data_IF_426989989005
#
_entry.id   IF_426989989005
#
_cell.length_a   1.000
_cell.length_b   1.000
_cell.length_c   1.000
_cell.angle_alpha   90.00
_cell.angle_beta   90.00
_cell.angle_gamma   90.00
#
_symmetry.space_group_name_H-M   'P 1'
#
loop_
_entity.id
_entity.type
_entity.pdbx_description
1 polymer ?
#
# COMPACT_ATOMS: atom_id res chain seq x y z
N UNK A 1 -23.86 29.20 -27.55
CA UNK A 1 -23.69 27.70 -26.66
C UNK A 1 -22.89 27.02 -27.02
N UNK A 2 -21.73 27.00 -26.84
CA UNK A 2 -20.55 25.69 -27.38
C UNK A 2 -19.60 26.33 -26.37
N UNK A 3 -19.45 25.08 -26.21
CA UNK A 3 -17.17 24.33 -25.54
C UNK A 3 -17.46 24.62 -23.91
N UNK A 4 -18.39 23.65 -23.29
CA UNK A 4 -18.28 23.24 -21.66
C UNK A 4 -16.68 22.03 -22.19
N UNK A 5 -15.88 22.41 -22.89
CA UNK A 5 -14.59 21.53 -23.03
C UNK A 5 -14.30 21.29 -20.91
N UNK A 6 -14.55 20.67 -20.63
CA UNK A 6 -14.36 20.06 -19.51
C UNK A 6 -13.19 19.04 -19.83
N UNK A 7 -12.07 19.80 -20.02
CA UNK A 7 -10.65 18.71 -19.69
C UNK A 7 -10.72 18.64 -18.20
N UNK A 8 -11.74 17.71 -17.80
CA UNK A 8 -11.11 16.78 -16.75
C UNK A 8 -9.89 15.85 -16.71
N UNK A 9 -8.47 16.63 -17.15
CA UNK A 9 -7.26 15.86 -17.33
C UNK A 9 -7.21 13.99 -16.41
N UNK A 10 -7.25 13.43 -17.52
CA UNK A 10 -7.27 11.94 -16.30
C UNK A 10 -6.05 11.71 -15.12
N UNK A 11 -5.14 12.54 -15.80
CA UNK A 11 -3.63 13.20 -14.47
C UNK A 11 -4.45 13.19 -13.03
N UNK A 12 -5.69 14.10 -13.15
CA UNK A 12 -5.86 14.48 -12.22
C UNK A 12 -6.41 13.91 -11.46
N UNK A 13 -7.35 12.51 -11.82
CA UNK A 13 -7.80 11.57 -11.03
C UNK A 13 -7.27 10.15 -10.46
N UNK A 14 -5.71 10.19 -11.14
CA UNK A 14 -5.05 9.31 -11.12
C UNK A 14 -3.91 9.87 -9.88
N UNK A 15 -3.77 11.38 -9.80
CA UNK A 15 -3.11 11.66 -8.81
C UNK A 15 -3.82 12.25 -7.49
N UNK A 16 -5.11 12.18 -7.68
CA UNK A 16 -6.08 12.05 -5.90
C UNK A 16 -5.91 10.63 -5.60
N UNK A 17 -6.05 9.58 -6.54
CA UNK A 17 -6.06 8.45 -5.99
C UNK A 17 -4.55 8.05 -5.32
N UNK A 18 -3.53 8.31 -6.03
CA UNK A 18 -2.52 8.48 -5.76
C UNK A 18 -2.09 9.20 -4.26
N UNK A 19 -2.66 10.12 -4.11
CA UNK A 19 -2.52 11.00 -2.89
C UNK A 19 -3.29 10.24 -1.60
N UNK A 20 -4.98 9.40 -1.80
CA UNK A 20 -5.79 9.26 -1.07
C UNK A 20 -4.91 7.83 -0.49
N UNK A 21 -4.01 7.13 -1.67
CA UNK A 21 -3.73 6.01 -1.16
C UNK A 21 -1.68 5.70 -0.22
N UNK A 22 -1.67 7.05 -0.42
CA UNK A 22 -0.08 7.75 0.37
C UNK A 22 -0.54 7.64 1.46
N UNK A 23 -1.61 8.57 1.83
CA UNK A 23 -2.44 8.96 3.31
C UNK A 23 -3.09 8.04 3.91
N UNK A 24 -4.10 6.56 3.67
CA UNK A 24 -4.13 5.37 4.10
C UNK A 24 -2.79 4.62 4.21
N UNK A 25 -1.74 4.21 3.28
CA UNK A 25 -0.67 4.23 3.65
C UNK A 25 0.26 4.11 4.98
N UNK A 26 0.37 5.77 4.77
CA UNK A 26 0.71 6.28 6.03
C UNK A 26 0.54 5.77 7.34
N UNK A 27 -1.25 6.25 7.40
CA UNK A 27 -2.13 6.10 8.39
C UNK A 27 -1.30 4.89 8.89
N UNK A 28 -1.19 3.95 8.12
CA UNK A 28 -1.47 2.21 8.26
C UNK A 28 0.10 1.59 9.13
N UNK A 29 1.24 2.65 8.79
CA UNK A 29 2.60 2.48 8.69
C UNK A 29 3.00 3.47 10.12
N UNK A 30 2.56 4.21 10.16
CA UNK A 30 2.45 5.26 11.49
C UNK A 30 2.50 4.47 12.36
N UNK A 31 1.52 3.71 13.34
CA UNK A 31 1.76 2.60 14.53
C UNK A 31 2.91 2.17 15.12
N UNK A 32 3.24 1.46 14.03
CA UNK A 32 4.24 0.69 13.72
C UNK A 32 5.80 1.58 13.74
N UNK A 33 5.50 2.51 13.52
CA UNK A 33 7.03 3.86 13.32
C UNK A 33 6.63 4.25 14.97
N UNK A 34 5.93 4.71 15.49
CA UNK A 34 5.63 5.00 16.77
C UNK A 34 6.69 3.86 17.65
N UNK A 35 5.69 2.48 17.77
CA UNK A 35 6.31 2.01 18.30
C UNK A 35 7.45 1.20 18.39
N UNK A 36 7.96 1.52 17.14
CA UNK A 36 9.58 0.75 17.14
C UNK A 36 10.45 2.09 17.71
N UNK A 37 9.97 3.30 17.27
CA UNK A 37 10.48 4.98 18.29
C UNK A 37 10.70 4.61 19.82
N UNK A 38 10.09 4.38 20.29
CA UNK A 38 9.86 4.65 21.46
C UNK A 38 10.51 2.80 22.17
N UNK A 39 10.73 1.90 21.49
CA UNK A 39 11.16 0.60 22.02
C UNK A 39 12.63 0.69 21.61
N UNK A 40 13.31 0.84 20.58
CA UNK A 40 14.31 1.10 19.37
C UNK A 40 15.21 2.37 20.01
N UNK A 41 14.52 2.61 21.13
CA UNK A 41 15.64 4.06 22.10
C UNK A 41 17.11 3.33 22.43
N UNK A 42 16.98 2.04 22.61
CA UNK A 42 18.33 1.47 23.65
C UNK A 42 19.05 0.73 22.94
N UNK A 43 18.88 0.60 21.38
CA UNK A 43 19.60 -0.50 20.35
C UNK A 43 20.08 -0.03 18.72
N UNK A 44 20.63 1.26 18.85
CA UNK A 44 21.09 1.63 17.49
C UNK A 44 21.94 1.03 16.91
N UNK A 45 21.65 0.14 16.30
CA UNK A 45 22.26 -1.31 15.06
C UNK A 45 21.07 -0.70 14.32
N UNK A 46 21.51 -1.00 13.09
CA UNK A 46 20.50 -0.89 11.68
C UNK A 46 19.57 -0.02 11.77
N UNK A 47 19.78 1.34 11.84
CA UNK A 47 19.38 2.24 10.63
C UNK A 47 19.00 1.83 9.19
N UNK A 48 19.81 1.64 8.48
CA UNK A 48 19.10 1.16 7.22
C UNK A 48 18.08 0.32 6.65
N UNK A 49 18.30 -0.41 7.84
CA UNK A 49 17.58 -1.69 8.02
C UNK A 49 15.92 -1.02 8.31
N UNK A 50 16.12 -0.34 8.91
CA UNK A 50 14.83 0.49 9.41
C UNK A 50 13.97 1.59 8.32
N UNK A 51 14.92 2.29 7.47
CA UNK A 51 14.01 2.88 6.32
C UNK A 51 13.50 2.22 5.40
N UNK A 52 14.68 0.97 5.31
CA UNK A 52 13.89 0.10 4.59
C UNK A 52 12.72 -0.58 4.30
N UNK A 53 12.92 -1.38 5.65
CA UNK A 53 11.18 -2.01 6.33
C UNK A 53 10.42 -1.05 6.33
N UNK A 54 10.33 0.33 6.91
CA UNK A 54 8.66 1.23 6.89
C UNK A 54 8.64 2.05 5.32
N UNK A 55 9.56 1.83 4.62
CA UNK A 55 9.77 2.43 2.87
C UNK A 55 8.78 1.03 2.26
N UNK A 56 9.22 0.07 2.07
CA UNK A 56 8.36 -1.42 2.00
C UNK A 56 7.26 -1.18 2.67
N UNK A 57 7.16 -1.35 3.71
CA UNK A 57 5.70 -1.52 4.28
C UNK A 57 4.55 -0.36 4.52
N UNK A 58 5.38 0.81 3.69
CA UNK A 58 4.06 1.65 3.03
C UNK A 58 3.80 1.50 1.67
N UNK A 59 5.23 1.18 0.90
CA UNK A 59 5.16 0.88 -0.39
C UNK A 59 4.12 -0.12 -0.59
N UNK A 60 4.20 -1.04 -0.39
CA UNK A 60 3.35 -1.84 -0.40
C UNK A 60 1.75 -1.91 -0.56
N UNK A 61 1.06 -1.20 0.29
CA UNK A 61 0.10 -0.98 0.41
C UNK A 61 -0.49 0.05 -0.36
N UNK A 62 0.27 1.34 -0.38
CA UNK A 62 0.09 1.76 -0.91
C UNK A 62 -0.27 1.43 -2.76
N UNK A 63 0.42 0.62 -3.06
CA UNK A 63 0.84 -0.20 -4.28
C UNK A 63 -0.74 -0.83 -4.15
N UNK A 64 -0.73 -1.74 -3.78
CA UNK A 64 -2.30 -2.41 -3.54
C UNK A 64 -3.55 -1.44 -3.57
N UNK A 65 -3.94 -0.42 -3.34
CA UNK A 65 -4.69 0.60 -3.28
C UNK A 65 -4.92 0.72 -4.46
N UNK A 66 -3.70 1.70 -5.16
CA UNK A 66 -3.74 2.38 -6.52
C UNK A 66 -3.96 1.39 -7.88
N UNK A 67 -3.68 -0.42 -7.15
CA UNK A 67 -4.31 -1.32 -8.16
C UNK A 67 -5.62 -1.36 -8.07
N UNK A 68 -5.97 -1.81 -6.96
CA UNK A 68 -7.31 -2.28 -5.92
C UNK A 68 -8.17 -1.15 -6.59
N UNK A 69 -8.06 -0.07 -6.90
CA UNK A 69 -9.21 1.28 -7.44
C UNK A 69 -10.13 1.26 -8.35
N UNK A 70 -9.12 0.80 -9.28
CA UNK A 70 -9.85 1.10 -10.82
C UNK A 70 -10.53 0.05 -11.02
N UNK A 71 -9.99 -1.43 -10.13
CA UNK A 71 -10.58 -2.46 -10.27
C UNK A 71 -12.42 -2.58 -9.55
N UNK A 72 -12.68 -2.10 -8.53
CA UNK A 72 -13.67 -2.03 -7.89
C UNK A 72 -14.47 -0.72 -8.91
N UNK A 73 -13.61 0.25 -9.10
CA UNK A 73 -14.67 1.33 -9.91
C UNK A 73 -15.24 0.51 -11.42
N UNK A 74 -14.48 -0.29 -11.78
CA UNK A 74 -14.79 -1.17 -13.01
C UNK A 74 -16.20 -2.05 -12.68
N UNK A 75 -16.28 -2.51 -11.46
CA UNK A 75 -16.73 -4.11 -11.28
C UNK A 75 -18.35 -2.89 -10.52
N UNK A 76 -18.23 -1.84 -10.36
CA UNK A 76 -19.22 -0.82 -9.51
C UNK A 76 -20.04 -0.04 -10.46
N UNK A 77 -19.17 -0.18 -11.96
CA UNK A 77 -19.83 0.24 -13.04
C UNK A 77 -20.92 -0.44 -13.87
N UNK A 78 -20.56 -1.85 -13.01
CA UNK A 78 -21.38 -2.73 -14.33
C UNK A 78 -21.01 -2.99 -15.13
N UNK A 79 -19.46 -2.56 -15.43
CA UNK A 79 -18.96 -2.58 -16.80
C UNK A 79 -18.58 -3.91 -17.32
N UNK A 80 -18.46 -4.76 -18.38
CA UNK A 80 -18.18 -6.43 -18.15
C UNK A 80 -16.06 -6.40 -17.49
N UNK A 81 -16.35 -6.17 -16.56
CA UNK A 81 -15.25 -7.06 -15.83
C UNK A 81 -14.80 -8.67 -16.37
N UNK A 82 -15.78 -9.05 -17.26
CA UNK A 82 -15.78 -10.56 -17.72
C UNK A 82 -15.25 -10.26 -19.23
N UNK A 83 -14.58 -8.91 -19.85
CA UNK A 83 -14.63 -8.58 -21.08
C UNK A 83 -12.96 -9.02 -21.34
N UNK A 84 -12.43 -9.16 -20.25
CA UNK A 84 -10.73 -10.19 -20.40
C UNK A 84 -10.60 -10.81 -19.08
N UNK A 85 -11.02 -11.63 -18.77
CA UNK A 85 -11.07 -12.59 -17.44
C UNK A 85 -9.00 -12.79 -17.12
N UNK A 86 -8.40 -13.30 -18.09
CA UNK A 86 -7.00 -13.67 -17.74
C UNK A 86 -6.56 -12.03 -17.26
N UNK A 87 -6.67 -11.24 -17.81
CA UNK A 87 -6.10 -9.75 -17.15
C UNK A 87 -6.48 -9.82 -15.45
N UNK A 88 -7.73 -9.82 -15.32
CA UNK A 88 -8.40 -10.07 -13.86
C UNK A 88 -7.50 -11.04 -12.85
N UNK A 89 -7.42 -12.12 -13.08
CA UNK A 89 -6.98 -12.95 -12.84
C UNK A 89 -5.56 -12.92 -12.36
N UNK A 90 -4.88 -12.25 -13.35
CA UNK A 90 -3.31 -11.72 -13.07
C UNK A 90 -3.21 -10.41 -11.94
N UNK A 91 -3.79 -9.69 -11.95
CA UNK A 91 -3.93 -8.66 -10.99
C UNK A 91 -4.55 -8.75 -9.70
N UNK A 92 -6.04 -9.75 -9.84
CA UNK A 92 -6.26 -10.30 -8.55
C UNK A 92 -5.10 -11.53 -7.80
N UNK A 93 -4.23 -12.03 -8.58
CA UNK A 93 -3.49 -12.66 -8.01
C UNK A 93 -1.97 -12.00 -7.58
N UNK A 94 -1.47 -10.80 -8.38
CA UNK A 94 -0.66 -9.61 -8.09
C UNK A 94 -1.32 -9.11 -6.37
N UNK A 95 -2.36 -8.57 -6.44
CA UNK A 95 -2.93 -8.29 -5.10
C UNK A 95 -2.77 -9.05 -4.12
N UNK A 96 -2.87 -10.60 -4.76
CA UNK A 96 -2.74 -11.30 -2.99
C UNK A 96 -1.49 -11.67 -3.04
N UNK A 97 0.17 -11.82 -4.15
CA UNK A 97 1.07 -11.82 -3.44
C UNK A 97 1.68 -10.43 -2.84
N UNK A 98 0.95 -9.10 -3.03
CA UNK A 98 1.27 -8.17 -2.17
C UNK A 98 0.72 -7.87 -0.92
N UNK A 99 -0.36 -8.55 -0.65
CA UNK A 99 -1.31 -8.99 0.39
C UNK A 99 -0.32 -9.97 1.52
N UNK A 100 0.20 -11.27 0.75
CA UNK A 100 0.79 -12.16 1.72
C UNK A 100 1.87 -11.41 1.79
N UNK A 101 3.00 -10.90 1.38
CA UNK A 101 4.38 -10.31 1.15
C UNK A 101 4.44 -9.36 2.45
N UNK A 102 3.30 -8.25 2.30
CA UNK A 102 3.15 -7.17 3.31
C UNK A 102 2.73 -7.84 4.61
N UNK A 103 1.77 -9.01 4.53
CA UNK A 103 1.68 -9.87 6.31
C UNK A 103 2.24 -10.69 7.16
N UNK A 104 2.89 -11.10 5.71
CA UNK A 104 4.60 -11.77 6.04
C UNK A 104 5.53 -10.97 6.66
N UNK A 105 5.62 -10.14 6.29
CA UNK A 105 6.62 -8.75 6.75
C UNK A 105 5.95 -8.15 8.35
N UNK A 106 5.04 -8.38 8.79
CA UNK A 106 4.85 -7.95 9.89
C UNK A 106 4.04 -9.06 10.77
N UNK A 107 4.21 -9.83 10.13
CA UNK A 107 4.33 -11.23 11.15
C UNK A 107 5.52 -11.69 11.76
N UNK A 108 6.80 -11.40 11.21
CA UNK A 108 8.18 -11.27 11.19
C UNK A 108 9.02 -9.92 12.11
N UNK A 109 8.26 -9.03 11.76
CA UNK A 109 8.58 -7.57 12.57
C UNK A 109 7.85 -7.35 13.68
N UNK A 110 6.48 -8.05 14.20
CA UNK A 110 6.22 -8.06 15.97
C UNK A 110 6.66 -8.37 16.74
N UNK A 111 7.38 -9.78 16.43
CA UNK A 111 8.39 -9.22 18.18
C UNK A 111 9.46 -8.27 18.06
N UNK A 112 9.85 -7.84 17.13
CA UNK A 112 10.72 -6.34 17.15
C UNK A 112 9.75 -5.01 17.44
N UNK A 113 9.15 -5.10 17.14
CA UNK A 113 8.11 -3.97 18.02
C UNK A 113 7.42 -4.05 18.94
N UNK A 114 7.55 -5.11 19.94
CA UNK A 114 7.19 -5.05 21.32
C UNK A 114 8.28 -5.47 21.85
N UNK A 115 9.86 -4.96 21.63
CA UNK A 115 10.92 -4.97 22.18
C UNK A 115 11.58 -6.31 22.29
N UNK A 116 11.32 -7.19 21.86
CA UNK A 116 11.93 -8.44 22.23
C UNK A 116 13.15 -8.39 21.75
N UNK A 117 14.46 -8.12 22.52
CA UNK A 117 15.95 -8.12 22.10
C UNK A 117 16.29 -9.72 20.99
N UNK A 118 17.38 -9.66 20.31
CA UNK A 118 17.48 -10.24 19.08
C UNK A 118 16.25 -11.28 18.00
N UNK A 119 15.71 -10.11 17.70
CA UNK A 119 14.81 -10.89 16.06
C UNK A 119 15.48 -10.60 15.03
N UNK A 120 16.17 -11.22 15.10
CA UNK A 120 16.68 -11.51 13.53
C UNK A 120 16.04 -12.63 12.40
#
# INVERSE_FOLDING_TARGET
MRSVLQNEDPTKNIATNIKSAALISFILVLPFAILESLNNTITKQNAPGLIVLFGLLGLLPMAFIVILVPIVRTVRAGNSVMANPINLLFRVAFLALIAMTWGGLLIDQIPCFMGVPNCD
#
